data_IF_070671283253
#
_entry.id   IF_070671283253
#
_cell.length_a   1.000
_cell.length_b   1.000
_cell.length_c   1.000
_cell.angle_alpha   90.00
_cell.angle_beta   90.00
_cell.angle_gamma   90.00
#
_symmetry.space_group_name_H-M   'P 1'
#
loop_
_entity.id
_entity.type
_entity.pdbx_description
1 polymer ?
#
# COMPACT_ATOMS: atom_id res chain seq x y z
N UNK A 1 -4.02 4.82 23.18
CA UNK A 1 -4.38 2.63 23.13
C UNK A 1 -2.83 3.05 21.99
N UNK A 2 -1.72 2.20 21.97
CA UNK A 2 -0.67 2.23 21.33
C UNK A 2 -1.33 1.16 20.17
N UNK A 3 -0.70 2.23 18.89
CA UNK A 3 -1.10 1.31 17.68
C UNK A 3 -0.08 -0.52 17.10
N UNK A 4 -0.49 -1.11 16.81
CA UNK A 4 0.58 -2.41 16.81
C UNK A 4 1.45 -2.04 15.42
N UNK A 5 1.27 -1.57 14.59
CA UNK A 5 2.04 -1.40 13.38
C UNK A 5 2.66 0.16 12.88
N UNK A 6 2.42 0.91 14.30
CA UNK A 6 3.32 2.63 13.81
C UNK A 6 4.31 2.71 13.51
N UNK A 7 4.49 3.45 12.10
CA UNK A 7 5.75 3.57 11.42
C UNK A 7 5.80 2.68 10.62
N UNK A 8 5.60 1.24 10.97
CA UNK A 8 6.01 0.40 9.69
C UNK A 8 5.32 0.69 8.22
N UNK A 9 6.13 0.23 7.22
CA UNK A 9 5.52 0.23 6.02
C UNK A 9 5.03 -1.21 4.96
N UNK A 10 3.61 -1.45 5.19
CA UNK A 10 2.85 -2.34 4.52
C UNK A 10 3.27 -2.47 2.72
N UNK A 11 3.76 -3.09 2.24
CA UNK A 11 3.08 -3.28 0.53
C UNK A 11 2.00 -4.54 0.34
N UNK A 12 0.92 -4.15 0.18
CA UNK A 12 -0.36 -5.06 -0.11
C UNK A 12 -0.63 -5.31 -1.80
N UNK A 13 -0.48 -6.66 -2.31
CA UNK A 13 -0.64 -7.26 -3.14
C UNK A 13 -2.32 -7.33 -3.56
N UNK A 14 -2.70 -7.19 -4.66
CA UNK A 14 -4.56 -7.14 -4.64
C UNK A 14 -5.03 -6.36 -3.61
N UNK A 15 -4.61 -5.51 -3.53
CA UNK A 15 -5.16 -4.53 -2.09
C UNK A 15 -6.27 -3.10 -2.65
N UNK A 16 -6.33 -3.31 -4.20
CA UNK A 16 -7.50 -2.44 -4.51
C UNK A 16 -8.94 -2.94 -4.75
N UNK A 17 -8.85 -3.87 -3.73
CA UNK A 17 -10.24 -4.48 -3.78
C UNK A 17 -10.40 -6.00 -2.82
N UNK A 18 -11.41 -6.34 -2.34
CA UNK A 18 -12.04 -7.31 -1.65
C UNK A 18 -10.65 -7.82 -0.52
N UNK A 19 -10.65 -8.63 -0.35
CA UNK A 19 -9.50 -9.31 1.22
C UNK A 19 -8.95 -8.24 1.14
N UNK A 20 -7.62 -8.16 -0.17
CA UNK A 20 -6.32 -7.29 -0.01
C UNK A 20 -6.79 -5.86 0.58
N UNK A 21 -8.01 -4.88 0.26
CA UNK A 21 -8.13 -4.08 0.61
C UNK A 21 -8.75 -3.86 2.16
N UNK A 22 -9.72 -4.62 2.71
CA UNK A 22 -10.00 -4.77 3.81
C UNK A 22 -8.37 -5.33 4.84
N UNK A 23 -7.22 -5.61 4.20
CA UNK A 23 -6.37 -5.90 4.81
C UNK A 23 -5.47 -4.87 4.40
N UNK A 24 -5.71 -4.06 3.75
CA UNK A 24 -4.64 -2.34 3.85
C UNK A 24 -5.55 -1.68 5.12
N UNK A 25 -6.65 -1.84 4.70
CA UNK A 25 -7.24 -0.95 5.53
C UNK A 25 -7.39 -0.95 7.71
N UNK A 26 -6.60 -2.22 7.77
CA UNK A 26 -6.82 -2.70 9.29
C UNK A 26 -5.44 -1.85 9.32
N UNK A 27 -4.54 -2.86 8.86
CA UNK A 27 -3.35 -1.99 8.95
C UNK A 27 -3.17 -0.41 9.04
N UNK A 28 -3.74 0.05 8.08
CA UNK A 28 -3.88 1.39 7.88
C UNK A 28 -4.11 2.07 9.50
N UNK A 29 -5.43 1.34 10.12
CA UNK A 29 -5.63 1.73 11.39
C UNK A 29 -4.73 1.36 12.26
N UNK A 30 -3.85 0.64 11.55
CA UNK A 30 -3.02 0.10 13.45
C UNK A 30 -1.95 0.62 13.19
N UNK A 31 -1.59 1.89 12.36
CA UNK A 31 -0.84 2.47 12.38
C UNK A 31 0.28 2.49 11.17
N UNK A 32 0.27 1.45 10.14
CA UNK A 32 0.74 1.56 9.13
C UNK A 32 0.71 2.38 8.28
N UNK A 33 2.43 3.06 7.61
CA UNK A 33 2.02 3.35 5.81
C UNK A 33 1.66 2.48 5.22
N UNK A 34 0.18 2.15 4.22
CA UNK A 34 0.23 1.18 3.60
C UNK A 34 0.59 1.98 1.51
N UNK A 35 0.89 0.67 1.21
CA UNK A 35 0.85 0.85 -0.45
C UNK A 35 0.17 -0.02 -1.33
N UNK A 36 -0.97 0.30 -1.69
CA UNK A 36 -1.92 -0.32 -2.16
C UNK A 36 -1.31 -0.49 -3.76
N UNK A 37 -1.06 -1.88 -3.84
CA UNK A 37 -0.90 -2.71 -5.32
C UNK A 37 -1.76 -3.02 -5.64
N UNK A 38 -1.86 -3.06 -7.25
CA UNK A 38 -2.71 -4.34 -7.79
C UNK A 38 -2.44 -4.10 -9.35
N UNK A 39 -3.19 -4.97 -10.50
CA UNK A 39 -2.81 -4.64 -11.78
C UNK A 39 -3.63 -3.46 -12.04
N UNK A 40 -4.98 -3.23 -11.26
CA UNK A 40 -5.66 -1.87 -11.99
C UNK A 40 -5.13 -0.50 -11.45
N UNK A 41 -4.06 0.15 -12.03
CA UNK A 41 -3.80 1.46 -12.19
C UNK A 41 -4.67 2.60 -11.32
N UNK A 42 -5.52 2.58 -12.10
CA UNK A 42 -6.92 3.52 -11.29
C UNK A 42 -7.55 3.13 -10.37
N UNK A 43 -7.70 2.17 -9.85
CA UNK A 43 -8.28 1.53 -8.89
C UNK A 43 -6.97 1.38 -7.37
N UNK A 44 -5.71 1.69 -7.95
CA UNK A 44 -5.08 1.53 -7.11
C UNK A 44 -5.05 3.46 -6.53
N UNK A 45 -4.81 4.22 -7.21
CA UNK A 45 -5.19 5.65 -7.37
C UNK A 45 -6.49 6.10 -6.35
N UNK A 46 -7.48 5.40 -6.56
CA UNK A 46 -8.57 5.57 -6.17
C UNK A 46 -8.79 5.08 -4.73
N UNK A 47 -8.28 3.97 -4.53
CA UNK A 47 -8.10 3.49 -2.93
C UNK A 47 -7.44 4.64 -2.17
N UNK A 48 -5.99 4.42 -2.55
CA UNK A 48 -4.93 5.26 -1.94
C UNK A 48 -5.34 7.03 -1.65
N UNK A 49 -6.06 7.33 -2.65
CA UNK A 49 -6.60 8.94 -2.48
C UNK A 49 -7.52 8.89 -1.36
N UNK A 50 -8.45 7.68 -1.39
CA UNK A 50 -9.69 7.27 -0.41
C UNK A 50 -9.33 7.08 1.24
N UNK A 51 -7.81 6.56 1.72
CA UNK A 51 -7.07 6.07 2.34
C UNK A 51 -6.77 7.80 2.64
N UNK A 52 -6.05 8.23 2.49
CA UNK A 52 -5.39 9.50 2.54
C UNK A 52 -6.59 10.54 2.96
N UNK A 53 -7.95 10.59 2.04
CA UNK A 53 -8.59 11.73 2.95
C UNK A 53 -8.80 11.25 4.09
N UNK A 54 -8.90 9.68 4.85
CA UNK A 54 -9.37 9.30 6.23
C UNK A 54 -7.91 9.90 6.89
N UNK A 55 -6.82 11.00 6.61
CA UNK A 55 -5.70 11.04 7.17
C UNK A 55 -4.67 9.82 7.22
N UNK A 56 -4.40 9.30 6.63
CA UNK A 56 -4.02 7.71 6.27
C UNK A 56 -3.02 8.10 5.61
N UNK A 57 -1.34 7.31 5.90
CA UNK A 57 -0.61 7.14 4.17
C UNK A 57 -0.46 6.58 4.07
N UNK A 58 -1.15 6.44 2.77
CA UNK A 58 -1.21 5.58 1.31
C UNK A 58 -0.66 5.81 0.16
N UNK A 59 0.50 5.22 -0.43
CA UNK A 59 0.84 5.28 -1.78
C UNK A 59 -0.19 3.76 -2.74
N UNK A 60 -0.02 4.83 -4.17
CA UNK A 60 -0.64 3.98 -5.17
C UNK A 60 0.87 3.46 -5.91
N UNK A 61 0.84 2.13 -5.88
CA UNK A 61 2.12 1.32 -6.68
C UNK A 61 1.32 0.49 -7.62
N UNK A 62 0.56 0.95 -8.47
CA UNK A 62 0.67 -0.02 -9.58
C UNK A 62 1.14 -1.24 -9.84
N UNK A 63 1.68 -2.45 -10.02
CA UNK A 63 2.22 -3.89 -10.61
C UNK A 63 1.65 -4.77 -11.11
N UNK A 64 1.95 -5.31 -11.98
CA UNK A 64 1.79 -6.78 -12.15
C UNK A 64 2.93 -7.88 -11.59
N UNK A 65 2.36 -8.44 -10.53
CA UNK A 65 3.50 -9.49 -9.77
C UNK A 65 3.83 -10.37 -10.40
N UNK A 66 3.27 -10.56 -11.40
CA UNK A 66 3.93 -11.64 -12.56
C UNK A 66 4.91 -11.36 -13.57
N UNK A 67 5.29 -9.70 -13.45
CA UNK A 67 6.13 -8.90 -14.10
C UNK A 67 7.42 -8.75 -13.05
N UNK A 68 8.46 -9.05 -13.49
CA UNK A 68 9.57 -8.87 -12.01
C UNK A 68 10.13 -7.43 -12.43
N UNK A 69 10.57 -6.98 -13.41
CA UNK A 69 10.65 -5.85 -13.35
C UNK A 69 10.13 -4.59 -12.91
N UNK A 70 8.24 -4.84 -13.29
CA UNK A 70 7.26 -3.79 -12.73
C UNK A 70 7.47 -4.27 -11.43
N UNK A 71 7.52 -5.13 -10.51
CA UNK A 71 7.27 -5.21 -9.09
C UNK A 71 8.75 -4.63 -8.72
N UNK A 72 9.99 -5.02 -9.25
CA UNK A 72 10.64 -4.18 -8.59
C UNK A 72 11.21 -2.65 -8.83
N UNK A 73 10.40 -2.17 -10.03
CA UNK A 73 9.64 -0.52 -9.94
C UNK A 73 8.72 -0.27 -8.72
N UNK A 74 7.79 -1.25 -8.57
CA UNK A 74 6.83 -0.47 -7.46
C UNK A 74 7.49 -0.78 -5.69
N UNK A 75 8.48 -1.81 -6.18
CA UNK A 75 8.85 -2.11 -4.73
C UNK A 75 9.79 -0.66 -4.29
N UNK A 76 11.21 0.17 -5.32
CA UNK A 76 11.77 0.90 -5.14
C UNK A 76 10.72 2.62 -5.07
N UNK A 77 9.88 2.50 -5.79
CA UNK A 77 9.12 3.50 -5.53
C UNK A 77 8.64 3.66 -3.85
N UNK A 78 8.63 2.60 -3.81
CA UNK A 78 7.55 2.43 -2.32
C UNK A 78 9.10 2.76 -1.15
N UNK A 79 10.33 1.92 -1.56
CA UNK A 79 11.93 2.71 -0.58
C UNK A 79 11.77 4.30 -0.69
N UNK A 80 11.84 4.48 -1.98
CA UNK A 80 11.75 6.01 -2.44
C UNK A 80 10.95 6.90 -1.13
N UNK A 81 9.66 6.20 -1.44
CA UNK A 81 8.82 7.78 -0.76
C UNK A 81 8.79 7.04 0.42
N UNK A 82 8.98 5.93 1.41
CA UNK A 82 8.60 5.54 2.52
C UNK A 82 9.64 5.49 3.23
N UNK A 83 11.07 5.51 2.29
CA UNK A 83 12.36 4.73 3.11
C UNK A 83 12.57 3.24 3.61
N UNK A 84 11.42 2.44 3.66
CA UNK A 84 11.67 1.22 3.78
C UNK A 84 10.61 0.23 3.20
N UNK A 85 10.45 -0.87 3.39
CA UNK A 85 9.48 -2.25 2.68
C UNK A 85 9.67 -2.89 4.28
N UNK A 86 8.55 -2.78 5.38
CA UNK A 86 8.91 -3.66 6.60
C UNK A 86 7.51 -4.65 6.32
N UNK A 87 6.56 -4.80 5.73
CA UNK A 87 5.40 -5.90 5.50
C UNK A 87 5.32 -6.64 4.00
#
# INVERSE_FOLDING_TARGET
MTKLLDGKVAFITGSASGIGLEIAKKFAQEGAKVVISDMNAEKCQETANSLKERGFDALSAPCDVTDEDNYKQAIELTQKTFGTVDI
#
